data_IF_878301775438
#
_entry.id   IF_878301775438
#
_cell.length_a   1.000
_cell.length_b   1.000
_cell.length_c   1.000
_cell.angle_alpha   90.00
_cell.angle_beta   90.00
_cell.angle_gamma   90.00
#
_symmetry.space_group_name_H-M   'P 1'
#
loop_
_entity.id
_entity.type
_entity.pdbx_description
1 polymer ?
#
# COMPACT_ATOMS: atom_id res chain seq x y z
N UNK A 1 -6.80 29.15 -17.86
CA UNK A 1 -5.89 28.44 -17.75
C UNK A 1 -5.78 27.68 -19.21
N UNK A 2 -4.78 27.51 -19.45
CA UNK A 2 -5.12 27.23 -21.15
C UNK A 2 -4.33 25.68 -20.84
N UNK A 3 -5.81 24.54 -21.56
CA UNK A 3 -5.81 23.50 -21.58
C UNK A 3 -4.21 22.79 -22.37
N UNK A 4 -3.46 23.43 -23.46
CA UNK A 4 -2.05 23.45 -23.71
C UNK A 4 -1.16 23.69 -22.76
N UNK A 5 -1.39 24.61 -21.13
CA UNK A 5 -0.65 24.36 -20.74
C UNK A 5 -0.39 23.48 -19.61
N UNK A 6 -2.04 23.39 -18.95
CA UNK A 6 -2.06 21.95 -17.94
C UNK A 6 -1.38 20.51 -18.66
N UNK A 7 -1.36 20.05 -20.20
CA UNK A 7 -0.94 19.14 -20.97
C UNK A 7 0.62 18.94 -20.85
N UNK A 8 0.57 20.17 -20.96
CA UNK A 8 2.82 20.27 -21.11
C UNK A 8 3.26 19.98 -19.24
N UNK A 9 2.29 20.33 -18.54
CA UNK A 9 2.55 20.02 -17.32
C UNK A 9 2.79 18.50 -16.79
N UNK A 10 1.61 17.81 -17.52
CA UNK A 10 1.17 16.44 -17.23
C UNK A 10 2.38 16.05 -18.43
N UNK A 11 2.28 16.20 -19.45
CA UNK A 11 3.11 15.48 -20.48
C UNK A 11 4.94 15.19 -19.90
N UNK A 12 5.47 16.35 -18.67
CA UNK A 12 6.26 16.25 -18.71
C UNK A 12 6.54 15.37 -17.25
N UNK A 13 5.15 14.53 -16.06
CA UNK A 13 5.20 14.29 -14.78
C UNK A 13 5.59 12.84 -15.38
N UNK A 14 6.40 11.74 -14.67
CA UNK A 14 7.19 10.57 -14.74
C UNK A 14 5.18 10.02 -13.60
N UNK A 15 4.98 9.06 -15.46
CA UNK A 15 3.59 8.58 -14.95
C UNK A 15 3.31 7.51 -13.47
N UNK A 16 4.30 7.38 -13.29
CA UNK A 16 4.45 7.05 -11.53
C UNK A 16 4.18 7.88 -10.43
N UNK A 17 4.54 9.17 -10.56
CA UNK A 17 3.77 9.74 -9.72
C UNK A 17 2.07 10.33 -10.01
N UNK A 18 2.10 9.99 -10.76
CA UNK A 18 0.52 10.57 -11.76
C UNK A 18 -0.27 8.81 -10.68
N UNK A 19 0.29 7.98 -10.85
CA UNK A 19 -0.46 6.58 -10.55
C UNK A 19 -0.16 6.62 -9.08
N UNK A 20 0.71 6.70 -8.44
CA UNK A 20 0.72 7.07 -6.92
C UNK A 20 -0.42 7.88 -6.40
N UNK A 21 -0.20 9.18 -7.08
CA UNK A 21 -1.55 10.23 -6.68
C UNK A 21 -2.57 9.94 -6.61
N UNK A 22 -3.09 9.30 -7.70
CA UNK A 22 -4.22 8.61 -8.05
C UNK A 22 -4.33 7.51 -6.60
N UNK A 23 -3.61 6.34 -6.14
CA UNK A 23 -4.15 5.61 -5.56
C UNK A 23 -4.40 6.81 -4.13
N UNK A 24 -3.40 7.68 -3.62
CA UNK A 24 -3.56 8.50 -2.91
C UNK A 24 -5.11 8.67 -2.32
N UNK A 25 -5.49 9.35 -3.00
CA UNK A 25 -6.55 10.37 -4.04
C UNK A 25 -8.22 9.09 -3.58
N UNK A 26 -7.41 8.01 -4.49
CA UNK A 26 -8.82 6.95 -4.12
C UNK A 26 -8.94 6.89 -2.85
N UNK A 27 -8.14 6.60 -2.10
CA UNK A 27 -7.71 5.62 -0.54
C UNK A 27 -8.50 7.08 0.40
N UNK A 28 -8.04 8.15 -0.05
CA UNK A 28 -8.65 9.19 0.61
C UNK A 28 -10.15 10.31 0.71
N UNK A 29 -10.20 9.30 -0.77
CA UNK A 29 -11.70 9.52 -1.17
C UNK A 29 -12.41 8.28 -0.20
N UNK A 30 -12.07 7.19 -0.27
CA UNK A 30 -12.75 5.83 0.65
C UNK A 30 -12.58 6.06 2.22
N UNK A 31 -11.65 6.71 2.90
CA UNK A 31 -11.61 7.37 4.26
C UNK A 31 -12.31 8.77 4.42
N UNK A 32 -12.31 9.18 3.17
CA UNK A 32 -13.84 10.09 3.61
C UNK A 32 -14.54 9.77 3.65
N UNK A 33 -15.33 8.57 2.71
CA UNK A 33 -16.57 8.00 2.89
C UNK A 33 -17.05 7.26 4.18
N UNK A 34 -15.74 6.77 4.47
CA UNK A 34 -16.22 5.11 5.24
C UNK A 34 -15.33 5.19 6.61
N UNK A 35 -14.67 6.75 6.51
CA UNK A 35 -13.76 6.53 7.69
C UNK A 35 -12.35 6.40 7.89
N UNK A 36 -11.65 6.29 8.78
CA UNK A 36 -9.79 6.31 8.14
C UNK A 36 -9.26 4.92 8.99
N UNK A 37 -10.16 4.36 9.50
CA UNK A 37 -10.29 3.02 9.85
C UNK A 37 -9.67 2.12 8.80
N UNK A 38 -10.25 2.13 7.58
CA UNK A 38 -10.29 1.59 6.45
C UNK A 38 -8.72 1.69 5.76
N UNK A 39 -8.02 2.70 5.70
CA UNK A 39 -6.93 2.89 5.44
C UNK A 39 -5.91 2.23 6.45
N UNK A 40 -5.91 2.38 7.89
CA UNK A 40 -5.41 1.45 8.54
C UNK A 40 -5.05 0.44 8.58
N UNK A 41 -6.55 -0.36 8.80
CA UNK A 41 -6.77 -1.64 8.08
C UNK A 41 -6.03 -2.06 7.22
N UNK A 42 -6.00 -1.52 5.88
CA UNK A 42 -5.17 -2.06 4.78
C UNK A 42 -3.84 -1.91 5.07
N UNK A 43 -2.81 -0.90 5.65
CA UNK A 43 -2.08 -0.13 5.99
C UNK A 43 -1.14 -1.39 6.70
N UNK A 44 -1.83 -1.91 7.93
CA UNK A 44 -2.02 -3.09 8.58
C UNK A 44 -1.43 -4.29 7.81
N UNK A 45 -2.33 -4.51 6.94
CA UNK A 45 -2.61 -5.85 6.63
C UNK A 45 -1.81 -6.22 5.34
N UNK A 46 -1.21 -5.14 4.52
CA UNK A 46 -0.08 -5.17 3.50
C UNK A 46 1.38 -5.55 4.27
N UNK A 47 1.54 -5.32 5.61
CA UNK A 47 3.41 -5.57 6.25
C UNK A 47 2.83 -7.34 6.77
N UNK A 48 1.85 -7.55 7.14
CA UNK A 48 1.55 -8.81 7.96
C UNK A 48 1.21 -9.65 6.65
N UNK A 49 0.55 -9.72 5.39
CA UNK A 49 0.68 -10.70 4.20
C UNK A 49 1.96 -10.54 4.04
N UNK A 50 2.77 -9.56 3.87
CA UNK A 50 4.17 -10.08 3.30
C UNK A 50 4.99 -10.82 3.87
N UNK A 51 4.80 -10.63 5.40
CA UNK A 51 5.74 -11.20 6.05
C UNK A 51 5.14 -12.77 6.81
N UNK A 52 3.76 -13.12 6.14
CA UNK A 52 3.11 -14.47 6.25
C UNK A 52 3.97 -15.17 4.97
N UNK A 53 3.96 -14.14 3.81
CA UNK A 53 4.68 -14.45 2.65
C UNK A 53 5.77 -15.06 2.53
N UNK A 54 6.85 -14.09 3.38
CA UNK A 54 8.36 -14.67 3.59
C UNK A 54 8.13 -15.80 4.43
N UNK A 55 7.41 -15.95 5.60
CA UNK A 55 7.30 -17.44 5.88
C UNK A 55 6.80 -18.49 5.66
N UNK A 56 6.07 -18.50 4.43
CA UNK A 56 5.54 -19.67 3.49
C UNK A 56 6.24 -20.68 3.33
N UNK A 57 7.16 -20.42 2.95
CA UNK A 57 8.25 -21.74 2.17
C UNK A 57 9.60 -22.23 3.46
N UNK A 58 8.97 -21.78 4.60
CA UNK A 58 9.23 -22.43 5.98
C UNK A 58 8.25 -23.37 6.59
N UNK A 59 7.03 -23.56 5.55
CA UNK A 59 5.43 -23.77 6.55
C UNK A 59 6.24 -25.74 5.85
N UNK A 60 5.58 -26.58 6.41
CA UNK A 60 6.12 -27.71 6.12
C UNK A 60 4.84 -28.59 5.34
N UNK A 61 3.87 -28.05 5.52
CA UNK A 61 2.56 -28.20 4.53
C UNK A 61 2.56 -27.38 2.90
N UNK A 62 3.05 -25.76 2.93
CA UNK A 62 2.52 -24.86 1.84
C UNK A 62 4.04 -24.84 1.16
N UNK A 63 4.72 -25.53 1.75
CA UNK A 63 6.47 -25.08 1.10
C UNK A 63 6.70 -25.70 0.01
N UNK A 64 6.01 -27.18 -0.45
CA UNK A 64 6.14 -28.63 -1.35
C UNK A 64 4.86 -28.02 -2.32
N UNK A 65 3.80 -26.79 -2.11
CA UNK A 65 3.17 -26.31 -3.23
C UNK A 65 3.84 -25.35 -3.96
N UNK A 66 4.40 -24.52 -2.92
CA UNK A 66 5.06 -23.21 -3.11
C UNK A 66 6.50 -23.74 -4.87
N UNK A 67 7.01 -24.53 -3.98
CA UNK A 67 8.37 -24.47 -4.84
C UNK A 67 7.84 -25.31 -6.19
N UNK A 68 6.52 -25.70 -6.43
CA UNK A 68 6.15 -26.20 -7.77
C UNK A 68 5.08 -24.75 -8.10
N UNK A 69 5.13 -23.52 -7.67
CA UNK A 69 4.01 -22.57 -8.44
C UNK A 69 4.94 -21.53 -7.96
N UNK A 70 6.35 -21.23 -8.75
CA UNK A 70 7.32 -20.80 -8.79
C UNK A 70 7.25 -19.49 -10.11
N UNK A 71 6.19 -19.12 -10.52
CA UNK A 71 5.75 -18.06 -11.66
C UNK A 71 5.66 -17.06 -10.62
N UNK A 72 5.78 -15.72 -11.03
CA UNK A 72 6.19 -14.55 -10.58
C UNK A 72 4.34 -13.90 -10.42
N UNK A 73 3.83 -14.59 -11.59
CA UNK A 73 2.21 -14.30 -11.52
C UNK A 73 1.57 -15.34 -9.96
N UNK A 74 1.82 -16.20 -9.78
CA UNK A 74 1.31 -16.77 -9.34
C UNK A 74 1.55 -16.14 -7.23
N UNK A 75 2.79 -15.89 -6.93
CA UNK A 75 3.28 -15.33 -6.35
C UNK A 75 2.09 -14.31 -6.18
N UNK A 76 2.47 -12.84 -6.97
CA UNK A 76 1.59 -12.25 -7.14
C UNK A 76 -0.19 -12.29 -6.06
N UNK A 77 -0.62 -13.27 -6.53
CA UNK A 77 -1.75 -13.98 -6.83
C UNK A 77 -2.31 -14.37 -4.74
N UNK A 78 -1.27 -15.01 -4.71
CA UNK A 78 -1.18 -15.57 -3.27
C UNK A 78 -1.07 -14.17 -2.55
N UNK A 79 -0.25 -13.45 -2.59
CA UNK A 79 -0.01 -11.87 -1.62
C UNK A 79 -1.14 -11.22 -1.09
N UNK A 80 -2.09 -11.24 -2.56
CA UNK A 80 -3.37 -10.63 -3.00
C UNK A 80 -4.51 -11.34 -1.88
N UNK A 81 -3.96 -12.48 -2.01
CA UNK A 81 -5.43 -13.64 -1.28
C UNK A 81 -5.23 -13.34 0.03
N UNK A 82 -3.54 -13.15 0.47
CA UNK A 82 -3.14 -12.84 2.01
C UNK A 82 -3.63 -11.29 2.43
N UNK A 83 -3.48 -10.08 1.41
CA UNK A 83 -3.60 -9.20 1.79
C UNK A 83 -5.10 -9.22 2.09
N UNK A 84 -6.10 -9.21 1.03
CA UNK A 84 -7.57 -9.56 1.68
C UNK A 84 -7.82 -10.47 2.70
N UNK A 85 -6.95 -11.74 3.46
CA UNK A 85 -7.65 -12.40 4.22
C UNK A 85 -7.01 -11.40 5.99
N UNK A 86 -5.74 -10.80 5.72
CA UNK A 86 -5.16 -9.54 6.54
C UNK A 86 -5.88 -8.78 6.65
N UNK A 87 -6.30 -8.19 6.10
CA UNK A 87 -7.70 -7.07 5.32
C UNK A 87 -8.59 -7.28 6.20
N UNK A 88 -9.42 -8.41 6.37
CA UNK A 88 -10.82 -8.53 6.78
C UNK A 88 -10.25 -9.41 8.17
N UNK A 89 -8.98 -9.64 8.69
CA UNK A 89 -8.84 -9.87 9.62
C UNK A 89 -9.09 -8.18 11.09
N UNK A 90 -7.87 -7.58 10.25
CA UNK A 90 -7.52 -6.43 11.05
C UNK A 90 -8.76 -5.24 11.21
N UNK A 91 -9.43 -5.31 9.76
CA UNK A 91 -10.76 -4.34 9.47
C UNK A 91 -11.55 -4.86 11.03
N UNK A 92 -12.05 -6.48 10.96
CA UNK A 92 -12.55 -7.16 12.21
C UNK A 92 -12.28 -6.65 13.46
N UNK A 93 -10.99 -6.54 13.64
CA UNK A 93 -10.80 -6.54 15.08
C UNK A 93 -10.69 -5.07 15.37
N UNK A 94 -9.85 -3.42 14.47
CA UNK A 94 -10.15 -2.24 14.66
C UNK A 94 -11.72 -1.88 14.41
N UNK A 95 -12.75 -2.59 13.91
CA UNK A 95 -14.12 -2.22 13.36
C UNK A 95 -14.80 -2.11 15.04
N UNK A 96 -14.35 -2.49 16.14
CA UNK A 96 -14.83 -2.25 17.42
C UNK A 96 -14.39 -0.98 18.23
N UNK A 97 -13.73 -0.08 17.77
CA UNK A 97 -12.98 0.85 18.19
C UNK A 97 -12.77 2.34 17.92
N UNK A 98 -13.88 2.31 16.38
CA UNK A 98 -13.75 4.22 15.97
C UNK A 98 -14.68 4.57 15.18
N UNK A 99 -15.67 5.61 15.55
CA UNK A 99 -16.98 6.57 15.19
C UNK A 99 -16.67 7.51 14.44
N UNK A 100 -15.63 7.74 14.37
CA UNK A 100 -15.06 9.20 13.92
C UNK A 100 -15.48 8.75 12.49
N UNK A 101 -16.36 10.28 11.73
CA UNK A 101 -16.61 10.57 10.34
C UNK A 101 -15.00 11.08 9.62
N UNK A 102 -14.73 10.79 8.58
CA UNK A 102 -13.18 11.48 8.24
C UNK A 102 -13.50 12.72 7.83
N UNK A 103 -12.42 13.56 8.90
CA UNK A 103 -12.17 15.12 8.45
C UNK A 103 -11.25 15.15 7.12
N UNK A 104 -11.94 16.08 6.27
CA UNK A 104 -10.74 15.61 5.20
C UNK A 104 -9.21 15.69 4.73
N UNK A 105 -8.68 16.62 5.92
CA UNK A 105 -7.37 16.82 6.26
C UNK A 105 -7.14 14.94 6.46
N UNK A 106 -7.61 14.71 7.78
CA UNK A 106 -7.49 13.27 8.23
C UNK A 106 -7.52 12.15 7.18
N UNK A 107 -8.35 12.18 6.21
CA UNK A 107 -8.75 11.48 5.42
C UNK A 107 -7.27 11.60 3.88
N UNK A 108 -6.66 12.71 3.66
CA UNK A 108 -5.98 12.89 2.99
C UNK A 108 -4.70 12.31 3.50
N UNK A 109 -4.23 12.49 4.22
CA UNK A 109 -2.73 12.00 5.43
C UNK A 109 -2.82 10.64 5.38
N UNK A 110 -4.52 10.03 5.71
CA UNK A 110 -4.54 8.18 5.94
C UNK A 110 -4.09 8.01 4.11
N UNK A 111 -4.93 8.46 3.36
CA UNK A 111 -4.60 7.98 2.09
C UNK A 111 -2.76 8.46 1.41
N UNK A 112 -2.97 9.09 1.94
CA UNK A 112 -0.93 9.25 1.39
C UNK A 112 0.14 8.51 2.64
N UNK A 113 -0.26 8.17 3.70
CA UNK A 113 0.31 7.18 4.63
C UNK A 113 0.11 6.07 4.06
N UNK A 114 -1.35 5.46 3.76
CA UNK A 114 -1.36 4.42 3.07
C UNK A 114 -0.73 4.03 1.80
N UNK A 115 -0.62 4.61 0.86
CA UNK A 115 -0.05 5.04 -0.58
C UNK A 115 1.91 4.78 -0.24
N UNK A 116 2.19 5.00 0.96
CA UNK A 116 3.56 5.15 1.31
C UNK A 116 4.08 4.02 1.30
N UNK A 117 3.23 2.82 2.47
CA UNK A 117 3.45 1.76 2.79
C UNK A 117 3.24 0.81 1.70
N UNK A 118 2.04 0.87 0.59
CA UNK A 118 1.68 0.08 0.05
C UNK A 118 2.93 0.38 -1.32
N UNK A 119 3.60 1.46 -1.79
CA UNK A 119 4.82 1.56 -2.45
C UNK A 119 5.91 0.92 -1.74
N UNK A 120 6.80 1.23 -0.76
CA UNK A 120 7.30 0.88 -0.52
C UNK A 120 7.26 -0.75 -0.09
N UNK A 121 6.12 -1.63 0.09
CA UNK A 121 5.98 -2.75 0.10
C UNK A 121 6.16 -3.47 -1.47
N UNK A 122 5.58 -2.74 -2.37
CA UNK A 122 5.43 -3.14 -3.81
C UNK A 122 7.00 -3.40 -4.43
N UNK A 123 8.14 -2.23 -3.98
CA UNK A 123 9.18 -2.52 -4.21
C UNK A 123 10.01 -3.44 -3.38
N UNK A 124 9.24 -4.56 -2.70
CA UNK A 124 9.90 -5.19 -2.02
C UNK A 124 9.58 -7.08 -2.48
N UNK A 125 8.74 -6.84 -2.99
CA UNK A 125 7.70 -7.88 -3.59
C UNK A 125 8.65 -7.88 -5.03
N UNK A 126 9.23 -9.34 -5.39
CA UNK A 126 9.83 -9.84 -6.44
C UNK A 126 8.39 -9.55 -7.54
N UNK A 127 7.24 -10.24 -7.05
CA UNK A 127 6.69 -10.96 -7.92
C UNK A 127 5.54 -9.70 -8.75
N UNK A 128 5.73 -8.11 -7.94
CA UNK A 128 4.69 -7.14 -7.88
C UNK A 128 5.66 -6.28 -8.75
N UNK A 129 7.05 -6.07 -8.55
CA UNK A 129 8.03 -5.58 -9.70
C UNK A 129 7.85 -6.37 -11.00
N UNK A 130 7.53 -7.39 -11.40
CA UNK A 130 7.39 -7.67 -12.82
C UNK A 130 5.87 -7.42 -13.10
N UNK A 131 4.80 -6.79 -12.42
CA UNK A 131 3.76 -6.40 -13.03
C UNK A 131 4.09 -4.87 -13.50
N UNK A 132 4.66 -4.32 -12.67
CA UNK A 132 5.10 -2.85 -13.10
C UNK A 132 5.89 -2.59 -11.82
N UNK A 133 7.21 -2.12 -12.83
CA UNK A 133 8.41 -1.79 -12.45
C UNK A 133 8.04 0.23 -12.89
N UNK A 134 8.82 0.47 -10.99
CA UNK A 134 8.28 2.17 -10.61
C UNK A 134 9.69 2.14 -11.03
N UNK A 135 9.91 3.72 -11.88
CA UNK A 135 11.25 3.82 -12.61
C UNK A 135 12.06 4.86 -11.32
N UNK A 136 13.20 4.99 -11.62
CA UNK A 136 14.75 5.48 -10.98
C UNK A 136 14.39 6.48 -9.80
N UNK A 137 13.45 7.35 -10.18
CA UNK A 137 13.25 8.21 -9.48
C UNK A 137 12.16 7.73 -7.80
N UNK A 138 11.26 7.10 -8.64
CA UNK A 138 10.33 6.92 -7.45
C UNK A 138 11.22 5.64 -6.32
N UNK A 139 11.81 4.80 -7.03
CA UNK A 139 13.05 4.01 -6.42
C UNK A 139 14.17 4.74 -5.54
N UNK A 140 14.51 5.88 -5.95
CA UNK A 140 15.42 6.65 -5.08
C UNK A 140 14.74 7.43 -4.08
N UNK A 141 13.30 7.43 -3.68
CA UNK A 141 12.36 7.99 -2.99
C UNK A 141 12.32 6.75 -2.21
N UNK A 142 11.39 5.70 -2.19
CA UNK A 142 10.74 4.86 -2.07
C UNK A 142 11.63 3.49 -1.57
N UNK A 143 12.63 3.57 -1.86
CA UNK A 143 14.10 2.84 -1.90
C UNK A 143 14.65 2.26 -0.35
N UNK A 144 15.72 0.80 -0.65
CA UNK A 144 15.87 0.29 0.44
C UNK A 144 16.62 1.50 1.83
N UNK A 145 17.19 2.37 1.30
CA UNK A 145 18.06 3.07 2.17
C UNK A 145 16.65 4.16 3.10
N UNK A 146 15.86 4.39 2.61
CA UNK A 146 14.73 5.31 3.21
C UNK A 146 13.13 4.69 4.15
N UNK A 147 13.20 3.27 3.43
CA UNK A 147 12.24 2.15 3.89
C UNK A 147 11.69 2.46 5.44
N UNK A 148 12.59 2.67 6.23
CA UNK A 148 12.43 2.49 7.37
C UNK A 148 11.83 4.20 8.14
N UNK A 149 12.27 4.93 7.10
CA UNK A 149 11.74 6.08 7.86
C UNK A 149 10.64 6.64 6.80
N UNK A 150 10.02 5.67 5.87
CA UNK A 150 8.95 5.89 5.24
C UNK A 150 7.91 5.39 6.52
N UNK A 151 8.03 3.82 6.22
CA UNK A 151 7.40 2.90 7.45
C UNK A 151 6.83 3.67 8.62
N UNK A 152 7.95 3.96 9.32
CA UNK A 152 8.05 4.41 10.55
C UNK A 152 6.73 6.14 10.18
N UNK A 153 7.07 6.95 9.29
CA UNK A 153 6.69 8.15 8.98
C UNK A 153 4.86 7.96 8.79
N UNK A 154 4.94 7.11 8.29
CA UNK A 154 3.34 6.47 7.84
C UNK A 154 2.61 6.05 8.90
N UNK A 155 3.13 5.08 9.64
CA UNK A 155 2.45 4.39 10.73
C UNK A 155 1.79 5.41 11.77
N UNK A 156 3.29 6.86 12.37
CA UNK A 156 2.77 7.75 13.06
C UNK A 156 1.87 8.73 12.20
N UNK A 157 1.75 9.26 11.43
CA UNK A 157 0.44 9.61 10.67
C UNK A 157 -0.91 8.84 10.52
N UNK A 158 -1.15 7.47 10.33
CA UNK A 158 -1.85 6.59 10.33
C UNK A 158 -2.23 6.78 12.01
N UNK A 159 -1.33 6.74 12.99
CA UNK A 159 -1.79 6.79 14.54
C UNK A 159 -2.45 7.94 14.97
N UNK A 160 -1.68 9.21 14.24
CA UNK A 160 -2.34 10.56 14.69
C UNK A 160 -3.30 11.01 14.08
N UNK A 161 -4.05 10.25 12.93
CA UNK A 161 -4.77 10.40 12.37
C UNK A 161 -6.06 9.52 12.88
N UNK A 162 -5.79 8.80 13.80
CA UNK A 162 -6.87 7.82 13.90
C UNK A 162 -7.37 8.31 16.00
N UNK A 163 -6.45 9.09 16.41
CA UNK A 163 -6.91 9.71 17.67
C UNK A 163 -7.73 11.17 17.49
#
# INVERSE_FOLDING_TARGET
MNVASISSVFANWPTNWIILGFIAVVIAAECLRAGTNRAVSLALALPLAFLILSALPSAAFLGSILEKAQTQMVQAIILLALVVLAYILTYRILGFYSDSSGQPVQSLLAGVATTAILIVLWLQVPGLTSLWHFGDQVQAVFGEAYRFWWLAGAYITLAAVRS
#
